data_IF_708889145885
#
_entry.id   IF_708889145885
#
_cell.length_a   1.000
_cell.length_b   1.000
_cell.length_c   1.000
_cell.angle_alpha   90.00
_cell.angle_beta   90.00
_cell.angle_gamma   90.00
#
_symmetry.space_group_name_H-M   'P 1'
#
loop_
_entity.id
_entity.type
_entity.pdbx_description
1 polymer ?
#
# COMPACT_ATOMS: atom_id res chain seq x y z
N UNK A 1 13.44 17.74 -12.58
CA UNK A 1 12.27 17.35 -12.55
C UNK A 1 12.68 15.86 -11.91
N UNK A 2 12.00 15.31 -11.19
CA UNK A 2 12.20 13.84 -10.90
C UNK A 2 11.45 13.05 -11.38
N UNK A 3 12.57 11.53 -12.26
CA UNK A 3 11.49 10.75 -12.84
C UNK A 3 11.00 9.82 -11.59
N UNK A 4 9.45 9.49 -12.08
CA UNK A 4 8.70 8.94 -11.51
C UNK A 4 9.50 7.30 -11.52
N UNK A 5 9.94 6.72 -12.28
CA UNK A 5 10.46 5.98 -12.96
C UNK A 5 11.97 5.38 -11.47
N UNK A 6 11.80 4.43 -10.67
CA UNK A 6 12.46 4.67 -9.44
C UNK A 6 12.35 2.94 -8.66
N UNK A 7 13.69 2.12 -8.69
CA UNK A 7 13.57 1.04 -8.28
C UNK A 7 12.76 0.43 -6.43
N UNK A 8 11.69 -0.42 -6.43
CA UNK A 8 10.97 -0.53 -5.33
C UNK A 8 11.80 -0.63 -4.01
N UNK A 9 11.10 0.68 -3.08
CA UNK A 9 12.30 0.78 -1.77
C UNK A 9 11.62 0.15 -0.85
N UNK A 10 12.47 -0.85 -0.07
CA UNK A 10 12.04 -1.83 1.00
C UNK A 10 11.70 -1.17 2.59
N UNK A 11 10.58 -0.91 3.00
CA UNK A 11 10.85 -0.63 4.22
C UNK A 11 10.09 -1.36 5.32
N UNK A 12 9.71 -1.34 6.71
CA UNK A 12 8.77 -2.07 7.52
C UNK A 12 8.28 -0.87 8.04
N UNK A 13 6.95 -2.21 7.88
CA UNK A 13 5.42 -1.54 7.74
C UNK A 13 4.96 -2.76 9.30
N UNK A 14 4.30 -2.92 10.32
CA UNK A 14 3.70 -3.19 11.26
C UNK A 14 2.33 -3.32 11.17
N UNK A 15 1.88 -4.66 10.83
CA UNK A 15 0.47 -5.14 10.93
C UNK A 15 0.55 -6.42 11.61
N UNK A 16 -0.89 -5.84 12.57
CA UNK A 16 -1.30 -6.80 13.66
C UNK A 16 -0.25 -7.56 14.58
N UNK A 17 0.60 -6.42 14.67
CA UNK A 17 1.68 -6.84 15.65
C UNK A 17 2.98 -7.24 15.12
N UNK A 18 2.96 -7.24 14.13
CA UNK A 18 4.16 -7.92 13.06
C UNK A 18 4.28 -7.58 12.79
N UNK A 19 6.31 -7.22 12.58
CA UNK A 19 6.42 -6.16 11.63
C UNK A 19 6.75 -7.14 9.42
N UNK A 20 6.61 -6.28 9.21
CA UNK A 20 6.57 -6.81 7.61
C UNK A 20 7.12 -5.66 6.38
N UNK A 21 8.61 -6.26 5.96
CA UNK A 21 8.89 -5.65 4.74
C UNK A 21 8.47 -5.88 3.42
N UNK A 22 8.16 -4.66 2.84
CA UNK A 22 7.08 -3.86 1.80
C UNK A 22 8.29 -3.43 0.79
N UNK A 23 8.51 -3.56 -0.46
CA UNK A 23 8.78 -3.04 -1.27
C UNK A 23 7.64 -2.06 -2.50
N UNK A 24 8.06 -1.33 -1.97
CA UNK A 24 6.95 -0.21 -3.45
C UNK A 24 8.12 1.12 -4.02
N UNK A 25 7.44 1.07 -5.03
CA UNK A 25 7.91 2.31 -6.04
C UNK A 25 8.12 3.31 -4.83
N UNK A 26 9.00 4.43 -4.66
CA UNK A 26 8.64 5.86 -4.34
C UNK A 26 7.06 6.76 -4.49
N UNK A 27 6.94 6.21 -5.46
CA UNK A 27 5.71 6.81 -6.11
C UNK A 27 4.14 6.73 -5.88
N UNK A 28 4.47 4.67 -5.02
CA UNK A 28 3.23 4.24 -4.80
C UNK A 28 3.34 4.41 -2.98
N UNK A 29 4.61 4.83 -2.30
CA UNK A 29 4.81 5.34 -0.87
C UNK A 29 4.34 6.32 -0.71
N UNK A 30 4.55 7.55 -1.22
CA UNK A 30 3.58 8.52 -1.54
C UNK A 30 1.89 8.76 -1.95
N UNK A 31 1.72 8.10 -2.40
CA UNK A 31 0.07 7.65 -2.49
C UNK A 31 -0.49 7.62 -1.65
N UNK A 32 0.33 6.26 -1.02
CA UNK A 32 -0.19 5.42 -0.08
C UNK A 32 0.14 6.44 1.40
N UNK A 33 0.32 7.34 1.53
CA UNK A 33 0.99 8.57 2.94
C UNK A 33 -0.45 8.94 2.40
N UNK A 34 -0.49 9.70 1.55
CA UNK A 34 -1.42 10.32 0.95
C UNK A 34 -3.00 9.74 1.08
N UNK A 35 -3.37 8.69 0.65
CA UNK A 35 -4.27 7.85 1.24
C UNK A 35 -4.68 7.98 2.54
N UNK A 36 -3.45 7.30 3.30
CA UNK A 36 -3.64 7.29 4.59
C UNK A 36 -4.45 8.27 5.79
N UNK A 37 -3.43 10.07 4.89
CA UNK A 37 -3.79 10.99 5.32
C UNK A 37 -5.53 11.75 5.48
N UNK A 38 -5.88 11.38 4.50
CA UNK A 38 -7.29 11.10 3.55
C UNK A 38 -8.12 10.49 4.20
N UNK A 39 -7.73 9.45 4.68
CA UNK A 39 -8.95 8.15 5.50
C UNK A 39 -8.51 8.56 6.71
N UNK A 40 -7.71 9.53 7.12
CA UNK A 40 -7.59 9.94 9.09
C UNK A 40 -7.10 8.51 9.68
N UNK A 41 -5.89 8.38 9.16
CA UNK A 41 -5.40 6.79 9.54
C UNK A 41 -3.89 6.80 9.57
N UNK A 42 -3.05 6.41 9.79
CA UNK A 42 -1.43 5.69 9.99
C UNK A 42 -1.50 5.43 8.52
N UNK A 43 -0.13 5.53 8.59
CA UNK A 43 0.54 4.25 7.04
C UNK A 43 0.05 3.02 7.55
N UNK A 44 0.18 2.54 8.79
CA UNK A 44 0.73 0.95 8.74
C UNK A 44 -1.14 0.49 9.05
N UNK A 45 -1.87 1.44 9.58
CA UNK A 45 -3.23 1.29 10.09
C UNK A 45 -3.97 0.99 8.34
N UNK A 46 -3.73 1.42 8.03
CA UNK A 46 -4.27 1.56 5.92
C UNK A 46 -3.79 0.55 5.46
N UNK A 47 -2.55 0.02 5.85
CA UNK A 47 -1.67 -1.33 5.34
C UNK A 47 -2.52 -2.36 6.08
N UNK A 48 -2.57 -2.31 7.27
CA UNK A 48 -3.49 -3.89 7.62
C UNK A 48 -4.84 -4.10 7.31
N UNK A 49 -5.51 -2.80 6.87
CA UNK A 49 -7.06 -2.81 6.19
C UNK A 49 -6.60 -3.08 4.91
N UNK A 50 -5.76 -2.84 4.43
CA UNK A 50 -5.45 -3.54 2.87
C UNK A 50 -5.05 -4.69 2.54
N UNK A 51 -4.42 -5.49 3.91
CA UNK A 51 -4.38 -6.60 3.85
C UNK A 51 -4.86 -7.50 4.38
N UNK A 52 -6.10 -7.25 5.13
CA UNK A 52 -7.57 -7.85 5.34
C UNK A 52 -8.21 -8.16 4.22
N UNK A 53 -8.44 -7.13 3.38
CA UNK A 53 -9.05 -7.33 1.87
C UNK A 53 -8.07 -8.33 1.09
N UNK A 54 -7.00 -8.26 1.23
CA UNK A 54 -6.32 -8.79 0.32
C UNK A 54 -6.44 -10.80 0.88
N UNK A 55 -6.61 -10.70 2.12
CA UNK A 55 -6.89 -11.96 2.52
C UNK A 55 -8.19 -12.68 2.12
N UNK A 56 -9.07 -12.04 2.31
CA UNK A 56 -10.19 -12.47 1.86
C UNK A 56 -10.80 -12.35 0.49
N UNK A 57 -9.56 -12.31 -0.43
CA UNK A 57 -9.64 -11.90 -1.89
C UNK A 57 -9.83 -14.13 -2.30
N UNK A 58 -10.38 -13.96 -3.57
CA UNK A 58 -10.04 -15.90 -3.54
C UNK A 58 -9.05 -15.92 -4.16
N UNK A 59 -8.24 -15.49 -4.91
CA UNK A 59 -7.17 -15.35 -5.38
C UNK A 59 -6.01 -14.27 -4.66
N UNK A 60 -5.48 -14.41 -3.36
CA UNK A 60 -4.76 -13.11 -2.95
C UNK A 60 -3.60 -13.19 -3.62
N UNK A 61 -2.99 -12.13 -3.86
CA UNK A 61 -2.24 -11.57 -4.16
C UNK A 61 -1.02 -10.89 -3.19
N UNK A 62 0.40 -10.82 -3.56
CA UNK A 62 1.61 -10.78 -2.71
C UNK A 62 0.83 -9.27 -1.92
N UNK A 63 0.91 -8.87 -1.01
CA UNK A 63 0.86 -7.79 -0.51
C UNK A 63 1.24 -6.44 -1.17
N UNK A 64 2.22 -6.39 -1.54
CA UNK A 64 3.17 -4.85 -2.17
C UNK A 64 2.12 -4.85 -3.65
N UNK A 65 1.87 -6.05 -3.84
CA UNK A 65 0.97 -5.74 -5.61
C UNK A 65 -0.53 -5.59 -4.93
N UNK A 66 -1.08 -6.29 -3.65
CA UNK A 66 -2.75 -5.79 -3.20
C UNK A 66 -2.44 -3.81 -2.48
N UNK A 67 -1.48 -3.15 -2.37
CA UNK A 67 -1.44 -2.20 -2.17
C UNK A 67 -1.16 -1.18 -3.46
N UNK A 68 -1.02 -1.77 -4.86
CA UNK A 68 -1.05 -1.17 -5.72
C UNK A 68 -2.20 -1.32 -6.42
N UNK A 69 -2.71 -2.28 -6.45
CA UNK A 69 -4.27 -2.44 -6.91
C UNK A 69 -5.03 -1.53 -5.87
N UNK A 70 -5.09 -1.65 -4.80
CA UNK A 70 -5.98 -0.94 -4.22
C UNK A 70 -5.79 0.83 -4.54
N UNK A 71 -4.12 1.46 -4.30
CA UNK A 71 -4.19 2.83 -4.61
C UNK A 71 -4.55 2.90 -6.16
N UNK A 72 -4.48 2.18 -7.47
CA UNK A 72 -5.18 2.47 -8.30
C UNK A 72 -6.41 2.59 -8.37
N UNK A 73 -6.99 1.79 -7.50
CA UNK A 73 -8.54 1.00 -7.60
C UNK A 73 -9.19 2.84 -7.42
N UNK A 74 -8.54 3.88 -6.21
CA UNK A 74 -8.84 4.71 -5.86
C UNK A 74 -9.29 5.91 -6.81
N UNK A 75 -8.42 5.93 -7.98
CA UNK A 75 -8.34 6.41 -8.98
C UNK A 75 -8.82 6.68 -10.05
N UNK A 76 -9.54 5.13 -10.14
CA UNK A 76 -10.57 4.83 -10.69
C UNK A 76 -11.93 5.05 -11.08
N UNK A 77 -12.47 5.95 -11.50
CA UNK A 77 -13.75 6.59 -11.11
C UNK A 77 -14.72 5.84 -11.22
N UNK A 78 -16.21 5.72 -10.89
CA UNK A 78 -17.37 5.28 -10.95
C UNK A 78 -17.42 5.66 -12.12
#
# INVERSE_FOLDING_TARGET
MTSPYHPPVKRSVEIAGHKTSISLEPLFWDMLRSAAAMEGMPVNALVARIDAERIGSETPPGLASAIRVWLASRWRLP
#
